data_IF_243774012302
#
_entry.id   IF_243774012302
#
_cell.length_a   1.000
_cell.length_b   1.000
_cell.length_c   1.000
_cell.angle_alpha   90.00
_cell.angle_beta   90.00
_cell.angle_gamma   90.00
#
_symmetry.space_group_name_H-M   'P 1'
#
loop_
_entity.id
_entity.type
_entity.pdbx_description
1 polymer ?
#
# COMPACT_ATOMS: atom_id res chain seq x y z
N UNK A 1 68.31 -31.75 81.87
CA UNK A 1 68.36 -30.30 81.79
C UNK A 1 68.38 -30.41 80.20
N UNK A 2 67.61 -29.46 79.52
CA UNK A 2 68.03 -28.74 78.28
C UNK A 2 67.58 -29.16 76.85
N UNK A 3 66.71 -29.26 76.61
CA UNK A 3 65.67 -28.70 75.60
C UNK A 3 66.61 -28.03 74.74
N UNK A 4 66.24 -28.49 73.39
CA UNK A 4 66.95 -27.35 72.09
C UNK A 4 66.29 -27.95 70.83
N UNK A 5 64.73 -27.38 70.91
CA UNK A 5 64.43 -26.89 69.42
C UNK A 5 64.82 -26.55 68.25
N UNK A 6 65.08 -27.62 67.29
CA UNK A 6 65.57 -26.75 65.59
C UNK A 6 64.22 -26.23 65.27
N UNK A 7 63.99 -25.23 65.12
CA UNK A 7 63.35 -24.14 64.29
C UNK A 7 63.91 -23.90 62.82
N UNK A 8 62.51 -24.69 62.22
CA UNK A 8 62.79 -25.03 60.30
C UNK A 8 62.44 -23.36 60.08
N UNK A 9 63.39 -22.49 59.87
CA UNK A 9 63.67 -21.73 58.90
C UNK A 9 63.76 -21.31 57.25
N UNK A 10 62.45 -21.76 56.51
CA UNK A 10 61.84 -21.58 55.65
C UNK A 10 61.83 -20.55 54.86
N UNK A 11 62.87 -20.15 54.11
CA UNK A 11 63.10 -19.02 53.17
C UNK A 11 62.14 -18.48 52.65
N UNK A 12 61.12 -17.33 52.77
CA UNK A 12 60.09 -16.66 52.01
C UNK A 12 60.33 -16.83 50.56
N UNK A 13 59.52 -17.49 49.59
CA UNK A 13 59.54 -17.90 48.30
C UNK A 13 59.11 -16.48 47.88
N UNK A 14 59.99 -16.09 47.02
CA UNK A 14 59.99 -14.68 46.18
C UNK A 14 59.33 -15.06 44.67
N UNK A 15 59.43 -16.75 44.83
CA UNK A 15 58.54 -16.74 43.22
C UNK A 15 57.41 -16.84 43.10
N UNK A 16 57.30 -17.03 44.28
CA UNK A 16 55.28 -16.64 44.15
C UNK A 16 54.44 -15.14 43.38
N UNK A 17 55.45 -14.10 44.04
CA UNK A 17 55.27 -12.66 43.62
C UNK A 17 55.19 -12.53 42.17
N UNK A 18 56.06 -12.65 41.54
CA UNK A 18 56.61 -12.62 40.16
C UNK A 18 55.88 -13.55 39.48
N UNK A 19 55.50 -14.75 39.51
CA UNK A 19 54.94 -15.68 38.85
C UNK A 19 53.20 -15.12 39.33
N UNK A 20 52.77 -14.87 39.56
CA UNK A 20 51.44 -13.84 39.94
C UNK A 20 51.18 -12.97 39.52
N UNK A 21 52.26 -12.05 39.04
CA UNK A 21 52.14 -10.89 38.16
C UNK A 21 52.35 -10.85 37.04
N UNK A 22 53.43 -12.36 36.47
CA UNK A 22 53.31 -12.40 34.98
C UNK A 22 52.00 -12.98 34.70
N UNK A 23 51.76 -13.61 35.41
CA UNK A 23 50.38 -14.20 35.28
C UNK A 23 49.12 -12.67 35.12
N UNK A 24 49.09 -12.18 36.15
CA UNK A 24 48.02 -10.76 35.99
C UNK A 24 48.44 -10.18 34.68
N UNK A 25 49.87 -9.71 34.12
CA UNK A 25 49.98 -9.53 33.20
C UNK A 25 49.80 -9.82 31.50
N UNK A 26 49.82 -11.37 31.70
CA UNK A 26 49.02 -12.05 30.40
C UNK A 26 47.49 -12.05 30.68
N UNK A 27 46.34 -12.45 31.40
CA UNK A 27 45.09 -12.23 31.95
C UNK A 27 44.74 -10.86 31.05
N UNK A 28 44.96 -9.84 31.36
CA UNK A 28 44.59 -8.38 30.47
C UNK A 28 44.54 -8.51 28.95
N UNK A 29 45.61 -9.34 28.74
CA UNK A 29 45.60 -9.40 26.89
C UNK A 29 44.75 -10.67 26.49
N UNK A 30 44.50 -11.89 27.28
CA UNK A 30 43.25 -12.71 27.09
C UNK A 30 41.52 -11.68 27.29
N UNK A 31 41.75 -10.89 28.64
CA UNK A 31 40.19 -9.82 28.42
C UNK A 31 39.93 -9.28 27.51
N UNK A 32 41.39 -8.43 26.95
CA UNK A 32 40.46 -7.61 25.18
C UNK A 32 40.30 -8.48 24.25
N UNK A 33 41.01 -9.77 24.02
CA UNK A 33 40.73 -10.87 22.77
C UNK A 33 39.19 -10.96 23.25
N UNK A 34 38.56 -11.60 24.31
CA UNK A 34 37.79 -11.72 24.78
C UNK A 34 36.43 -10.66 24.54
N UNK A 35 36.95 -9.56 24.94
CA UNK A 35 35.86 -8.45 24.46
C UNK A 35 35.45 -7.97 23.02
N UNK A 36 37.09 -7.92 22.78
CA UNK A 36 36.93 -8.26 20.51
C UNK A 36 35.88 -8.91 20.33
N UNK A 37 36.51 -10.24 20.37
CA UNK A 37 35.27 -11.33 20.06
C UNK A 37 33.99 -11.55 20.09
N UNK A 38 33.61 -10.98 21.32
CA UNK A 38 32.22 -10.35 21.86
C UNK A 38 31.52 -9.43 21.01
N UNK A 39 32.26 -8.35 20.88
CA UNK A 39 32.12 -7.65 19.96
C UNK A 39 31.61 -7.24 18.82
N UNK A 40 32.96 -7.64 17.80
CA UNK A 40 32.50 -8.93 16.44
C UNK A 40 31.21 -9.30 16.42
N UNK A 41 31.12 -10.64 17.51
CA UNK A 41 29.66 -11.38 17.58
C UNK A 41 28.57 -10.22 17.40
N UNK A 42 28.37 -9.52 18.37
CA UNK A 42 27.10 -8.49 18.87
C UNK A 42 27.16 -7.75 17.78
N UNK A 43 28.25 -7.42 16.57
CA UNK A 43 28.29 -6.35 15.55
C UNK A 43 27.59 -7.10 14.77
N UNK A 44 27.75 -8.50 14.57
CA UNK A 44 27.26 -8.95 13.29
C UNK A 44 26.03 -9.61 13.41
N UNK A 45 25.23 -9.61 14.66
CA UNK A 45 24.00 -9.40 15.17
C UNK A 45 23.06 -8.77 14.83
N UNK A 46 23.78 -7.67 15.27
CA UNK A 46 22.99 -6.57 15.24
C UNK A 46 22.98 -5.67 13.35
N UNK A 47 24.04 -6.17 12.66
CA UNK A 47 24.13 -6.17 11.44
C UNK A 47 23.12 -6.82 10.40
N UNK A 48 22.89 -8.13 10.85
CA UNK A 48 22.55 -9.01 10.25
C UNK A 48 20.79 -8.34 10.92
N UNK A 49 20.19 -8.06 11.87
CA UNK A 49 18.70 -7.26 12.46
C UNK A 49 18.90 -6.07 11.72
N UNK A 50 19.88 -5.31 11.27
CA UNK A 50 19.67 -4.23 10.39
C UNK A 50 19.36 -4.86 8.87
N UNK A 51 20.01 -5.31 8.50
CA UNK A 51 19.44 -6.15 7.10
C UNK A 51 18.01 -6.53 7.31
N UNK A 52 17.55 -7.43 7.78
CA UNK A 52 16.25 -7.72 8.52
C UNK A 52 15.60 -6.59 8.29
N UNK A 53 15.37 -5.59 9.40
CA UNK A 53 14.80 -4.21 9.55
C UNK A 53 14.75 -3.71 8.00
N UNK A 54 16.07 -3.17 7.08
CA UNK A 54 15.96 -3.16 5.81
C UNK A 54 14.86 -3.27 4.99
N UNK A 55 15.07 -4.79 4.77
CA UNK A 55 14.26 -5.19 4.24
C UNK A 55 13.09 -5.36 4.31
N UNK A 56 12.17 -5.35 5.67
CA UNK A 56 11.08 -4.80 6.14
C UNK A 56 10.60 -3.72 5.45
N UNK A 57 10.91 -2.71 5.88
CA UNK A 57 10.88 -0.96 5.33
C UNK A 57 10.65 -1.07 3.75
N UNK A 58 11.49 -1.49 3.29
CA UNK A 58 11.87 -1.93 1.47
C UNK A 58 10.17 -2.25 1.29
N UNK A 59 9.82 -3.79 2.08
CA UNK A 59 8.79 -3.94 1.79
C UNK A 59 7.58 -3.10 1.83
N UNK A 60 7.57 -3.29 3.02
CA UNK A 60 6.67 -2.00 3.54
C UNK A 60 5.95 -0.54 2.61
N UNK A 61 7.36 -0.10 2.73
CA UNK A 61 7.62 1.15 1.87
C UNK A 61 7.18 1.08 0.15
N UNK A 62 6.97 0.19 -0.33
CA UNK A 62 6.70 -0.43 -1.82
C UNK A 62 5.41 -0.94 -1.63
N UNK A 63 4.61 -1.72 -0.55
CA UNK A 63 3.29 -2.14 -0.69
C UNK A 63 2.87 -0.73 0.13
N UNK A 64 2.90 -0.12 0.45
CA UNK A 64 2.01 1.15 1.05
C UNK A 64 1.20 1.82 0.12
N UNK A 65 1.18 1.91 -1.57
CA UNK A 65 0.60 2.08 -2.67
C UNK A 65 -0.38 1.08 -2.87
N UNK A 66 -0.35 -0.33 -2.62
CA UNK A 66 -1.41 -1.15 -2.93
C UNK A 66 -2.60 -0.74 -2.06
N UNK A 67 -2.49 -0.35 -0.69
CA UNK A 67 -3.97 0.19 -0.09
C UNK A 67 -3.88 1.40 -0.43
N UNK A 68 -3.60 2.09 -1.50
CA UNK A 68 -3.95 3.28 -1.73
C UNK A 68 -5.53 3.08 -2.82
N UNK A 69 -6.31 4.05 -2.99
CA UNK A 69 -7.27 3.37 -4.34
C UNK A 69 -7.44 4.97 -4.67
N UNK A 70 -7.72 5.51 -6.03
CA UNK A 70 -7.89 6.20 -6.75
C UNK A 70 -9.80 6.85 -7.29
N UNK A 71 -10.18 7.81 -6.50
CA UNK A 71 -11.50 7.52 -6.91
C UNK A 71 -11.84 8.87 -7.61
N UNK A 72 -13.40 8.81 -8.90
CA UNK A 72 -13.40 9.98 -9.45
C UNK A 72 -15.00 10.24 -8.87
N UNK A 73 -15.40 11.28 -8.37
CA UNK A 73 -16.24 11.73 -8.34
C UNK A 73 -16.98 12.24 -9.23
N UNK A 74 -18.93 11.61 -9.53
CA UNK A 74 -19.48 11.76 -10.10
C UNK A 74 -20.77 12.19 -9.63
N UNK A 75 -21.12 13.38 -10.75
CA UNK A 75 -22.98 12.85 -9.97
C UNK A 75 -23.68 11.98 -10.68
N UNK A 76 -23.95 11.13 -10.31
CA UNK A 76 -25.21 9.72 -10.94
C UNK A 76 -26.24 10.35 -10.70
N UNK A 77 -26.95 10.16 -11.89
CA UNK A 77 -28.45 10.42 -12.37
C UNK A 77 -28.73 8.95 -11.99
N UNK A 78 -29.60 8.22 -10.91
CA UNK A 78 -30.12 7.18 -10.86
C UNK A 78 -31.66 6.77 -11.87
N UNK A 79 -31.42 7.02 -13.24
CA UNK A 79 -32.66 6.91 -14.12
C UNK A 79 -33.28 6.19 -14.19
N UNK A 80 -34.85 5.81 -13.79
CA UNK A 80 -35.47 5.00 -13.70
C UNK A 80 -35.49 4.65 -15.07
N UNK A 81 -35.76 4.83 -15.96
CA UNK A 81 -35.50 4.73 -17.45
C UNK A 81 -34.85 3.56 -17.98
N UNK A 82 -33.45 3.57 -17.33
CA UNK A 82 -32.30 2.66 -17.67
C UNK A 82 -32.53 1.48 -16.40
N UNK A 83 -32.84 1.42 -14.80
CA UNK A 83 -33.08 0.97 -13.64
C UNK A 83 -33.88 0.20 -14.08
N UNK A 84 -35.28 0.85 -14.31
CA UNK A 84 -36.45 -0.14 -13.61
C UNK A 84 -37.43 0.58 -14.82
N UNK A 85 -37.29 0.46 -15.76
CA UNK A 85 -38.39 0.98 -17.23
C UNK A 85 -39.91 0.72 -16.57
N UNK A 86 -40.17 -0.65 -16.19
CA UNK A 86 -41.41 -0.85 -15.69
C UNK A 86 -41.74 -0.75 -14.55
N UNK A 87 -41.03 0.36 -13.50
CA UNK A 87 -41.58 0.80 -12.53
C UNK A 87 -41.97 0.00 -11.51
N UNK A 88 -41.71 -1.49 -12.05
CA UNK A 88 -42.23 -2.36 -10.60
C UNK A 88 -41.43 -2.82 -9.20
N UNK A 89 -40.04 -2.17 -9.61
CA UNK A 89 -39.05 -2.58 -8.53
C UNK A 89 -38.61 -4.00 -8.23
N UNK A 90 -38.76 -4.91 -9.08
CA UNK A 90 -38.79 -6.04 -8.71
C UNK A 90 -37.07 -6.30 -8.47
N UNK A 91 -36.75 -7.45 -7.49
CA UNK A 91 -35.30 -7.09 -7.07
C UNK A 91 -34.59 -8.06 -7.86
N UNK A 92 -34.97 -8.78 -8.91
CA UNK A 92 -34.20 -9.65 -9.72
C UNK A 92 -34.04 -8.78 -11.11
N UNK A 93 -35.13 -8.02 -11.65
CA UNK A 93 -34.66 -6.34 -12.86
C UNK A 93 -34.10 -5.51 -12.01
N UNK A 94 -33.93 -5.55 -10.55
CA UNK A 94 -32.82 -4.04 -10.60
C UNK A 94 -31.18 -4.71 -10.38
N UNK A 95 -31.27 -6.23 -9.84
CA UNK A 95 -29.91 -6.90 -9.91
C UNK A 95 -29.63 -6.90 -10.99
N UNK A 96 -30.36 -6.81 -12.67
CA UNK A 96 -29.85 -7.16 -14.29
C UNK A 96 -29.58 -5.63 -15.02
N UNK A 97 -29.94 -4.76 -14.12
CA UNK A 97 -29.98 -3.21 -14.74
C UNK A 97 -28.74 -2.77 -15.37
N UNK A 98 -28.63 -2.27 -16.82
CA UNK A 98 -27.63 -1.53 -16.98
C UNK A 98 -26.95 -0.20 -15.97
N UNK A 99 -25.92 -0.87 -15.10
CA UNK A 99 -25.83 0.35 -13.85
C UNK A 99 -24.26 0.70 -14.76
N UNK A 100 -23.81 0.43 -16.07
CA UNK A 100 -22.72 1.09 -16.61
C UNK A 100 -23.42 2.12 -17.79
N UNK A 101 -24.21 1.81 -17.81
CA UNK A 101 -25.24 3.44 -18.62
C UNK A 101 -25.20 4.84 -17.76
N UNK A 102 -25.49 4.47 -16.92
CA UNK A 102 -25.66 5.38 -15.91
C UNK A 102 -23.88 6.09 -15.86
N UNK A 103 -23.17 5.20 -15.12
CA UNK A 103 -21.99 6.05 -15.21
C UNK A 103 -21.13 6.43 -16.84
N UNK A 104 -21.73 5.77 -18.12
CA UNK A 104 -21.25 6.13 -19.02
C UNK A 104 -22.08 7.19 -19.65
N UNK A 105 -23.34 7.90 -19.03
CA UNK A 105 -24.14 8.90 -19.34
C UNK A 105 -23.55 9.85 -18.44
N UNK A 106 -23.24 10.14 -17.15
CA UNK A 106 -22.80 10.87 -16.44
C UNK A 106 -21.29 11.53 -17.12
N UNK A 107 -20.47 10.45 -17.92
CA UNK A 107 -19.06 10.47 -18.17
C UNK A 107 -19.69 11.67 -19.41
N UNK A 108 -20.55 11.29 -20.35
CA UNK A 108 -20.56 11.41 -21.72
C UNK A 108 -21.58 13.00 -21.64
N UNK A 109 -21.79 13.53 -20.40
CA UNK A 109 -22.69 14.75 -20.06
C UNK A 109 -21.53 15.85 -19.61
N UNK A 110 -20.42 15.33 -19.08
CA UNK A 110 -19.37 16.26 -18.43
C UNK A 110 -18.67 16.29 -19.70
N UNK A 111 -18.44 15.89 -20.61
CA UNK A 111 -17.21 15.48 -21.79
C UNK A 111 -18.58 15.67 -23.31
N UNK A 112 -19.09 16.39 -23.26
CA UNK A 112 -20.00 16.88 -24.43
C UNK A 112 -19.34 16.89 -25.71
N UNK A 113 -17.99 17.09 -25.79
CA UNK A 113 -17.10 17.38 -26.95
C UNK A 113 -16.35 16.31 -27.23
N UNK A 114 -16.37 15.06 -26.35
CA UNK A 114 -15.76 13.80 -27.16
C UNK A 114 -16.81 12.94 -27.56
N UNK A 115 -16.64 13.15 -29.69
CA UNK A 115 -17.45 12.66 -30.34
C UNK A 115 -17.14 11.17 -30.60
N UNK A 116 -15.69 10.93 -31.17
CA UNK A 116 -15.26 9.52 -31.44
C UNK A 116 -15.25 8.57 -30.76
N UNK A 117 -15.96 6.95 -31.45
CA UNK A 117 -15.88 5.88 -30.63
C UNK A 117 -14.80 5.36 -29.84
N UNK A 118 -13.34 5.80 -30.33
CA UNK A 118 -12.00 5.51 -29.67
C UNK A 118 -11.89 6.55 -28.42
N UNK A 119 -12.61 7.82 -28.35
CA UNK A 119 -12.14 8.52 -27.45
C UNK A 119 -13.05 8.32 -26.37
N UNK A 120 -14.25 7.95 -26.78
CA UNK A 120 -15.53 7.74 -25.82
C UNK A 120 -15.37 6.32 -25.28
N UNK A 121 -14.46 4.93 -26.11
CA UNK A 121 -14.34 4.31 -25.34
C UNK A 121 -12.84 4.46 -23.85
N UNK A 122 -12.25 5.25 -24.27
CA UNK A 122 -10.85 5.56 -23.32
C UNK A 122 -11.97 6.84 -22.15
N UNK A 123 -12.29 7.46 -22.04
CA UNK A 123 -13.31 8.17 -21.30
C UNK A 123 -13.95 7.35 -20.65
N UNK A 124 -14.34 6.56 -20.85
CA UNK A 124 -15.28 5.41 -20.37
C UNK A 124 -14.82 4.59 -19.07
N UNK A 125 -13.40 4.08 -19.86
CA UNK A 125 -12.60 3.19 -18.99
C UNK A 125 -11.14 3.97 -18.11
N UNK A 126 -12.04 5.64 -18.02
CA UNK A 126 -11.50 5.99 -16.56
C UNK A 126 -11.76 5.99 -15.50
N UNK A 127 -12.84 5.22 -15.47
CA UNK A 127 -13.98 4.81 -14.15
C UNK A 127 -14.13 3.52 -14.22
N UNK A 128 -13.81 2.57 -13.01
CA UNK A 128 -13.94 1.09 -12.66
C UNK A 128 -15.07 0.71 -12.73
N UNK A 129 -15.08 -0.91 -13.84
CA UNK A 129 -16.43 -1.45 -13.83
C UNK A 129 -16.82 -1.59 -12.55
N UNK A 130 -16.20 -1.60 -11.34
CA UNK A 130 -16.15 -1.69 -9.97
C UNK A 130 -17.69 -0.60 -9.70
N UNK A 131 -17.43 0.54 -10.06
CA UNK A 131 -18.56 1.61 -10.27
C UNK A 131 -19.32 0.92 -10.21
N UNK A 132 -20.02 0.03 -11.77
CA UNK A 132 -21.33 -0.35 -11.23
C UNK A 132 -21.82 -1.25 -10.19
N UNK A 133 -21.35 -1.92 -10.10
CA UNK A 133 -21.65 -2.74 -8.93
C UNK A 133 -21.51 -1.92 -7.27
N UNK A 134 -20.92 -1.05 -7.21
CA UNK A 134 -21.19 0.03 -5.83
C UNK A 134 -22.67 0.57 -6.47
N UNK A 135 -23.46 1.11 -7.59
CA UNK A 135 -24.29 1.59 -8.19
C UNK A 135 -25.62 0.55 -7.70
N UNK A 136 -25.12 -0.66 -8.06
CA UNK A 136 -26.36 -1.78 -8.32
C UNK A 136 -26.54 -1.98 -6.47
N UNK A 137 -25.41 -2.06 -6.03
CA UNK A 137 -25.19 -2.68 -4.48
C UNK A 137 -26.54 -1.77 -4.09
N UNK A 138 -26.26 -0.47 -4.27
CA UNK A 138 -26.92 0.81 -3.41
C UNK A 138 -28.15 0.82 -3.89
N UNK A 139 -28.85 0.67 -4.94
CA UNK A 139 -29.61 0.71 -5.36
C UNK A 139 -30.93 -0.52 -5.00
N UNK A 140 -29.91 -1.92 -4.64
CA UNK A 140 -30.85 -3.24 -4.32
C UNK A 140 -31.00 -2.74 -3.04
N UNK A 141 -30.13 -2.63 -1.93
CA UNK A 141 -30.39 -2.37 -0.38
C UNK A 141 -31.23 -1.33 -0.25
N UNK A 142 -31.05 0.15 -1.15
CA UNK A 142 -32.41 0.93 -1.16
C UNK A 142 -32.79 1.22 -2.72
N UNK A 143 -34.03 0.94 -3.01
CA UNK A 143 -34.23 1.22 -4.35
C UNK A 143 -35.38 2.83 -4.61
N UNK A 144 -35.75 3.60 -3.06
CA UNK A 144 -35.34 4.76 -3.00
C UNK A 144 -34.92 5.91 -3.84
N UNK A 145 -33.71 5.61 -3.97
CA UNK A 145 -32.87 5.65 -4.78
C UNK A 145 -33.08 6.48 -6.45
N UNK A 146 -34.01 5.27 -6.98
CA UNK A 146 -34.01 5.58 -8.70
C UNK A 146 -35.30 6.59 -8.35
N UNK A 147 -34.73 7.63 -9.77
CA UNK A 147 -35.29 9.12 -9.95
C UNK A 147 -34.45 10.02 -9.43
N UNK A 148 -33.01 9.97 -8.31
CA UNK A 148 -32.64 10.39 -7.20
C UNK A 148 -30.96 10.56 -8.57
N UNK A 149 -30.66 12.47 -8.01
CA UNK A 149 -28.92 12.38 -8.39
C UNK A 149 -28.43 12.27 -6.75
N UNK A 150 -27.14 11.60 -6.90
CA UNK A 150 -26.30 11.42 -6.07
C UNK A 150 -24.94 11.82 -6.26
N UNK A 151 -24.38 12.41 -5.60
CA UNK A 151 -22.89 12.74 -5.75
C UNK A 151 -22.16 11.48 -5.00
N UNK A 152 -21.45 10.72 -5.80
CA UNK A 152 -21.14 9.67 -5.38
C UNK A 152 -19.09 9.48 -5.87
N UNK A 153 -18.11 9.01 -4.89
CA UNK A 153 -17.12 8.82 -5.15
C UNK A 153 -17.19 7.32 -6.05
N UNK A 154 -16.65 7.43 -7.25
CA UNK A 154 -16.34 6.04 -7.33
C UNK A 154 -15.37 5.44 -7.52
N UNK A 155 -15.02 4.25 -7.58
CA UNK A 155 -13.25 3.47 -7.62
C UNK A 155 -12.73 3.99 -9.06
N UNK A 156 -11.73 4.31 -9.47
CA UNK A 156 -10.57 4.78 -10.44
C UNK A 156 -10.57 3.48 -11.67
N UNK A 157 -10.36 3.34 -12.68
CA UNK A 157 -9.96 2.36 -13.65
C UNK A 157 -8.15 1.91 -12.69
N UNK A 158 -7.91 0.92 -13.03
CA UNK A 158 -6.52 0.61 -12.63
C UNK A 158 -5.32 1.46 -13.46
N UNK A 159 -5.53 1.55 -14.83
CA UNK A 159 -4.32 2.02 -15.44
C UNK A 159 -4.89 4.01 -14.77
N UNK A 160 -5.61 4.38 -14.60
CA UNK A 160 -5.93 5.71 -13.60
C UNK A 160 -5.25 5.76 -12.51
N UNK A 161 -5.32 4.96 -11.85
CA UNK A 161 -5.05 4.41 -10.23
C UNK A 161 -3.63 4.26 -10.11
N UNK A 162 -3.27 3.44 -11.29
CA UNK A 162 -1.46 3.23 -11.70
C UNK A 162 -0.55 4.33 -11.89
N UNK A 163 -1.53 5.68 -13.00
CA UNK A 163 -0.68 6.62 -12.99
C UNK A 163 -1.00 7.67 -11.32
N UNK A 164 -2.00 8.30 -10.76
CA UNK A 164 -2.15 9.03 -9.66
C UNK A 164 -1.23 8.06 -8.60
N UNK A 165 -0.85 6.84 -8.62
CA UNK A 165 0.04 6.37 -7.85
C UNK A 165 1.89 6.76 -8.14
N UNK A 166 1.87 7.30 -9.53
CA UNK A 166 3.11 7.54 -9.93
C UNK A 166 3.82 6.44 -10.28
N UNK A 167 3.20 5.49 -10.58
CA UNK A 167 3.91 4.11 -11.79
C UNK A 167 3.53 4.77 -12.95
N UNK A 168 3.12 5.34 -13.60
CA UNK A 168 3.01 5.69 -15.21
C UNK A 168 3.81 7.20 -14.70
N UNK A 169 5.06 7.12 -15.63
CA UNK A 169 5.78 8.71 -15.60
C UNK A 169 4.94 9.95 -17.44
N UNK A 170 4.18 10.52 -16.38
CA UNK A 170 3.34 11.46 -17.68
C UNK A 170 4.62 12.38 -18.43
N UNK A 171 6.08 12.32 -18.22
CA UNK A 171 6.93 13.02 -18.94
C UNK A 171 7.33 12.05 -20.05
N UNK A 172 7.11 10.89 -20.23
CA UNK A 172 7.65 10.12 -21.31
C UNK A 172 6.62 10.36 -22.61
N UNK A 173 7.27 9.71 -23.40
CA UNK A 173 6.24 10.30 -24.97
C UNK A 173 5.05 9.67 -25.02
N UNK A 174 4.06 9.79 -25.53
CA UNK A 174 2.99 8.88 -25.49
C UNK A 174 3.06 7.09 -25.81
N UNK A 175 3.87 7.30 -26.66
CA UNK A 175 4.38 5.69 -27.68
C UNK A 175 4.59 4.59 -26.25
N UNK A 176 5.20 5.30 -25.21
CA UNK A 176 6.24 4.41 -24.09
C UNK A 176 4.97 4.50 -22.95
N UNK A 177 3.90 4.96 -22.96
CA UNK A 177 3.18 4.45 -22.01
C UNK A 177 1.86 4.17 -22.23
N UNK A 178 1.24 3.85 -21.46
CA UNK A 178 -0.06 2.99 -21.71
C UNK A 178 -1.50 3.85 -21.80
N UNK A 179 -1.50 5.28 -21.20
CA UNK A 179 -2.44 5.88 -20.96
C UNK A 179 -2.17 7.23 -22.11
N UNK A 180 -2.91 7.43 -22.74
CA UNK A 180 -2.64 8.93 -23.91
C UNK A 180 -2.70 10.36 -23.24
N UNK A 181 -2.45 11.51 -24.16
CA UNK A 181 -2.13 12.55 -23.78
C UNK A 181 -3.54 13.23 -23.58
N UNK A 182 -4.43 12.80 -24.31
CA UNK A 182 -5.97 13.19 -24.31
C UNK A 182 -6.65 12.47 -22.92
N UNK A 183 -6.44 11.38 -22.68
CA UNK A 183 -6.69 10.65 -21.31
C UNK A 183 -6.15 11.33 -20.36
N UNK A 184 -5.00 11.97 -20.28
CA UNK A 184 -4.14 12.84 -19.50
C UNK A 184 -5.43 13.92 -19.06
N UNK A 185 -5.43 14.78 -20.35
CA UNK A 185 -6.23 15.98 -19.97
C UNK A 185 -7.79 16.33 -19.60
N UNK A 186 -8.17 14.70 -19.55
CA UNK A 186 -9.41 15.01 -19.17
C UNK A 186 -9.39 14.70 -17.73
N UNK A 187 -8.44 13.87 -17.24
CA UNK A 187 -8.19 13.67 -15.64
C UNK A 187 -7.30 15.22 -15.03
N UNK A 188 -6.78 15.42 -15.61
CA UNK A 188 -6.51 17.07 -15.22
C UNK A 188 -7.13 17.65 -15.07
N UNK A 189 -8.67 18.02 -15.87
CA UNK A 189 -9.69 18.77 -15.55
C UNK A 189 -10.60 17.93 -14.75
N UNK A 190 -10.35 17.19 -14.65
CA UNK A 190 -11.04 16.26 -13.25
C UNK A 190 -10.57 16.79 -11.97
N UNK A 191 -8.91 16.46 -11.75
CA UNK A 191 -8.22 17.30 -10.63
C UNK A 191 -8.46 18.31 -10.67
N UNK A 192 -8.69 19.09 -11.43
CA UNK A 192 -8.95 20.56 -11.32
C UNK A 192 -9.90 21.17 -10.62
N UNK A 193 -11.07 20.57 -11.01
CA UNK A 193 -12.37 20.58 -10.39
C UNK A 193 -12.92 19.55 -9.30
N UNK A 194 -11.48 19.12 -8.41
CA UNK A 194 -11.49 18.86 -7.39
C UNK A 194 -12.09 17.20 -6.92
N UNK A 195 -12.26 16.61 -7.98
CA UNK A 195 -13.35 15.58 -8.53
C UNK A 195 -12.32 14.02 -8.44
N UNK A 196 -11.36 14.58 -8.30
CA UNK A 196 -10.43 13.24 -8.32
C UNK A 196 -9.85 13.35 -6.59
N UNK A 197 -9.66 11.86 -6.29
CA UNK A 197 -8.69 12.02 -4.94
C UNK A 197 -8.39 10.49 -4.63
N UNK A 198 -7.45 10.43 -4.23
CA UNK A 198 -6.63 8.72 -3.73
C UNK A 198 -6.62 8.83 -2.06
N UNK A 199 -7.47 7.65 -1.89
CA UNK A 199 -7.55 7.28 -0.55
C UNK A 199 -7.21 6.11 -0.16
N UNK A 200 -7.01 6.01 1.22
CA UNK A 200 -6.66 4.36 1.84
C UNK A 200 -8.06 3.15 1.55
N UNK A 201 -7.64 2.90 0.89
CA UNK A 201 -8.92 1.44 0.58
C UNK A 201 -8.98 0.99 1.67
N UNK A 202 -9.58 0.92 2.95
CA UNK A 202 -10.19 0.02 4.32
C UNK A 202 -10.57 -1.06 3.39
N UNK A 203 -11.18 -0.90 2.30
CA UNK A 203 -12.04 -2.24 1.89
C UNK A 203 -11.63 -3.30 1.81
N UNK A 204 -10.42 -3.17 1.61
CA UNK A 204 -9.13 -4.43 0.99
C UNK A 204 -9.34 -5.15 2.79
N UNK A 205 -9.96 -4.53 3.83
CA UNK A 205 -9.14 -5.18 4.83
C UNK A 205 -10.67 -6.05 5.36
N UNK A 206 -12.22 -5.39 4.84
CA UNK A 206 -13.26 -5.91 5.43
C UNK A 206 -14.08 -6.29 4.20
N UNK A 207 -13.49 -6.32 3.05
CA UNK A 207 -14.53 -6.98 1.84
C UNK A 207 -13.28 -8.16 0.71
N UNK A 208 -13.90 -8.90 0.85
CA UNK A 208 -12.87 -10.37 0.38
C UNK A 208 -13.69 -11.18 -1.21
N UNK A 209 -14.09 -9.52 -2.09
CA UNK A 209 -14.73 -10.23 -3.30
C UNK A 209 -13.31 -10.97 -4.03
N UNK A 210 -13.11 -12.13 -4.34
CA UNK A 210 -12.00 -12.91 -5.09
C UNK A 210 -12.21 -12.71 -6.59
N UNK A 211 -13.36 -12.17 -6.82
CA UNK A 211 -13.72 -12.05 -8.33
C UNK A 211 -12.57 -10.59 -9.16
N UNK A 212 -13.00 -9.69 -8.24
CA UNK A 212 -12.20 -8.33 -8.94
C UNK A 212 -11.10 -8.13 -7.62
N UNK A 213 -10.35 -8.30 -7.57
CA UNK A 213 -9.69 -7.83 -6.51
C UNK A 213 -9.42 -6.18 -5.94
N UNK A 214 -9.25 -5.42 -7.55
CA UNK A 214 -8.99 -3.96 -7.24
C UNK A 214 -10.54 -3.55 -6.09
N UNK A 215 -11.74 -4.45 -6.36
CA UNK A 215 -12.90 -3.97 -5.69
C UNK A 215 -12.86 -4.08 -4.14
N UNK A 216 -11.82 -5.31 -3.46
CA UNK A 216 -11.73 -5.78 -2.45
C UNK A 216 -11.21 -4.85 -1.47
#
# INVERSE_FOLDING_TARGET
MSDSTQTNTGTPDDGSRDTTARIKATLNRRHRTDRNFRLIGLAAICLGLGFVALLFIDIASKGYSAFQQTYVKLDIEYSAAVIDPDGQRDRKELARADYNALVKNTLSEMFPDVRGRRDKRALYSMVSSGAAFELQRRVTSDPGLIGTKQTLWLPADDIVDSFYKGHIDRNLPESDRIIDDQTISWLDKLNAEGRIEKRFNTNFFTNGDSREPELA
#
